data_IF_342815945270
#
_entry.id   IF_342815945270
#
_cell.length_a   1.000
_cell.length_b   1.000
_cell.length_c   1.000
_cell.angle_alpha   90.00
_cell.angle_beta   90.00
_cell.angle_gamma   90.00
#
_symmetry.space_group_name_H-M   'P 1'
#
loop_
_entity.id
_entity.type
_entity.pdbx_description
1 polymer ?
#
# COMPACT_ATOMS: atom_id res chain seq x y z
N UNK A 1 -23.13 -36.17 -19.07
CA UNK A 1 -22.13 -34.85 -18.42
C UNK A 1 -22.83 -34.64 -17.13
N UNK A 2 -21.29 -35.41 -15.80
CA UNK A 2 -21.59 -34.52 -14.87
C UNK A 2 -20.81 -33.28 -14.63
N UNK A 3 -21.64 -32.07 -14.40
CA UNK A 3 -21.49 -31.08 -13.89
C UNK A 3 -20.40 -31.34 -12.60
N UNK A 4 -19.44 -30.64 -13.39
CA UNK A 4 -18.40 -30.31 -12.27
C UNK A 4 -18.82 -29.05 -11.26
N UNK A 5 -19.34 -29.28 -10.38
CA UNK A 5 -19.80 -27.96 -9.12
C UNK A 5 -18.90 -26.97 -8.98
N UNK A 6 -18.68 -26.02 -9.46
CA UNK A 6 -17.94 -24.76 -9.45
C UNK A 6 -17.84 -24.78 -8.12
N UNK A 7 -16.21 -24.90 -7.60
CA UNK A 7 -16.02 -24.65 -5.91
C UNK A 7 -15.79 -23.12 -6.03
N UNK A 8 -16.02 -22.22 -6.50
CA UNK A 8 -16.45 -20.96 -6.41
C UNK A 8 -17.82 -20.86 -6.63
N UNK A 9 -18.68 -19.80 -5.79
CA UNK A 9 -19.35 -19.54 -5.13
C UNK A 9 -20.41 -18.30 -6.07
N UNK A 10 -19.24 -17.70 -6.70
CA UNK A 10 -19.56 -17.68 -8.08
C UNK A 10 -18.73 -17.30 -9.07
N UNK A 11 -19.24 -17.12 -10.83
CA UNK A 11 -17.80 -17.61 -11.64
C UNK A 11 -17.01 -16.14 -11.40
N UNK A 12 -16.91 -15.11 -11.24
CA UNK A 12 -16.32 -13.78 -11.23
C UNK A 12 -15.28 -14.33 -10.38
N UNK A 13 -15.67 -15.06 -9.12
CA UNK A 13 -14.36 -14.89 -8.01
C UNK A 13 -13.26 -16.20 -8.78
N UNK A 14 -13.49 -16.95 -9.61
CA UNK A 14 -12.92 -18.07 -10.13
C UNK A 14 -11.50 -17.67 -11.05
N UNK A 15 -10.48 -17.40 -10.67
CA UNK A 15 -9.36 -16.81 -11.54
C UNK A 15 -9.47 -17.68 -13.53
N UNK A 16 -10.12 -19.18 -13.41
CA UNK A 16 -10.35 -19.38 -14.97
C UNK A 16 -11.11 -18.85 -15.78
N UNK A 17 -12.54 -17.71 -15.19
CA UNK A 17 -13.25 -17.34 -15.52
C UNK A 17 -13.04 -15.92 -16.21
N UNK A 18 -11.73 -15.00 -15.47
CA UNK A 18 -11.95 -13.66 -16.31
C UNK A 18 -10.14 -13.68 -16.20
N UNK A 19 -9.39 -13.84 -14.69
CA UNK A 19 -8.29 -13.18 -14.60
C UNK A 19 -7.41 -14.15 -15.68
N UNK A 20 -7.35 -15.47 -15.32
CA UNK A 20 -6.92 -16.27 -16.28
C UNK A 20 -6.47 -16.17 -17.77
N UNK A 21 -7.71 -16.04 -18.01
CA UNK A 21 -8.17 -16.21 -19.50
C UNK A 21 -7.36 -14.37 -20.08
N UNK A 22 -8.33 -13.55 -19.49
CA UNK A 22 -7.60 -11.81 -19.62
C UNK A 22 -5.75 -12.52 -20.10
N UNK A 23 -5.07 -12.45 -18.73
CA UNK A 23 -3.98 -13.02 -19.07
C UNK A 23 -3.61 -13.93 -20.41
N UNK A 24 -3.92 -14.77 -20.81
CA UNK A 24 -3.16 -15.60 -21.83
C UNK A 24 -3.61 -14.92 -23.09
N UNK A 25 -4.95 -14.72 -23.04
CA UNK A 25 -5.13 -13.35 -24.62
C UNK A 25 -4.67 -12.33 -24.53
N UNK A 26 -3.73 -11.45 -23.80
CA UNK A 26 -3.00 -10.36 -23.38
C UNK A 26 -2.31 -10.30 -24.97
N UNK A 27 -1.20 -11.17 -25.34
CA UNK A 27 0.05 -10.89 -25.94
C UNK A 27 -1.15 -10.92 -27.88
N UNK A 28 -1.77 -12.25 -28.04
CA UNK A 28 -2.40 -11.68 -28.89
C UNK A 28 -3.39 -11.02 -29.43
N UNK A 29 -4.06 -10.56 -28.49
CA UNK A 29 -5.37 -9.16 -28.40
C UNK A 29 -3.83 -8.41 -29.05
N UNK A 30 -3.24 -7.88 -27.98
CA UNK A 30 -1.78 -6.69 -28.33
C UNK A 30 -1.05 -6.83 -29.89
N UNK A 31 -0.83 -7.97 -30.38
CA UNK A 31 -0.13 -7.54 -31.36
C UNK A 31 -1.09 -8.15 -32.55
N UNK A 32 -2.86 -8.31 -32.58
CA UNK A 32 -3.60 -7.64 -33.21
C UNK A 32 -4.06 -6.45 -33.92
N UNK A 33 -4.28 -5.83 -32.14
CA UNK A 33 -4.67 -4.44 -32.41
C UNK A 33 -3.08 -3.46 -32.92
N UNK A 34 -1.94 -4.01 -32.43
CA UNK A 34 -0.34 -3.01 -32.77
C UNK A 34 0.54 -4.29 -33.94
N UNK A 35 -0.11 -4.42 -35.03
CA UNK A 35 0.61 -5.56 -35.90
C UNK A 35 0.98 -4.89 -36.66
N UNK A 36 1.89 -3.68 -37.28
CA UNK A 36 2.31 -2.50 -37.52
C UNK A 36 3.32 -1.28 -36.86
N UNK A 37 3.87 -0.15 -37.50
CA UNK A 37 4.15 0.40 -36.98
C UNK A 37 3.35 2.03 -37.18
N UNK A 38 2.53 1.89 -38.34
CA UNK A 38 1.82 2.72 -37.95
C UNK A 38 0.37 2.40 -37.29
N UNK A 39 0.24 1.46 -36.94
CA UNK A 39 -0.98 1.21 -35.47
C UNK A 39 -0.42 2.11 -34.27
N UNK A 40 1.01 1.91 -34.24
CA UNK A 40 1.78 2.52 -32.75
C UNK A 40 1.54 4.17 -32.77
N UNK A 41 0.64 4.71 -34.13
CA UNK A 41 0.99 6.26 -34.31
C UNK A 41 -0.36 6.42 -33.82
N UNK A 42 -1.73 5.98 -34.32
CA UNK A 42 -3.24 6.20 -34.49
C UNK A 42 -3.55 5.91 -32.96
N UNK A 43 -4.06 7.24 -32.78
CA UNK A 43 -5.03 7.39 -31.74
C UNK A 43 -6.60 6.66 -31.33
N UNK A 44 -6.82 6.32 -32.95
CA UNK A 44 -7.95 5.53 -33.07
C UNK A 44 -7.67 3.71 -32.07
N UNK A 45 -6.71 3.46 -32.85
CA UNK A 45 -6.16 2.17 -32.49
C UNK A 45 -5.86 1.84 -31.20
N UNK A 46 -5.59 2.42 -30.09
CA UNK A 46 -5.60 2.84 -28.90
C UNK A 46 -7.04 2.75 -28.25
N UNK A 47 -7.99 3.90 -28.70
CA UNK A 47 -9.12 4.10 -28.17
C UNK A 47 -9.72 2.46 -28.47
N UNK A 48 -9.55 1.89 -29.86
CA UNK A 48 -10.54 0.57 -30.16
C UNK A 48 -9.85 -0.61 -28.89
N UNK A 49 -8.79 -0.17 -29.14
CA UNK A 49 -8.04 -1.48 -28.08
C UNK A 49 -8.76 -1.13 -26.58
N UNK A 50 -8.26 -0.25 -25.96
CA UNK A 50 -9.18 0.28 -25.17
C UNK A 50 -10.32 0.00 -24.60
N UNK A 51 -11.24 0.39 -25.86
CA UNK A 51 -12.54 0.39 -25.47
C UNK A 51 -13.51 -1.23 -25.53
N UNK A 52 -12.90 -2.22 -26.84
CA UNK A 52 -12.82 -3.57 -26.58
C UNK A 52 -12.39 -4.74 -26.45
N UNK A 53 -10.85 -4.65 -26.14
CA UNK A 53 -10.35 -5.55 -25.38
C UNK A 53 -10.03 -5.24 -23.79
N UNK A 54 -9.65 -6.94 -23.07
CA UNK A 54 -9.78 -7.41 -22.17
C UNK A 54 -9.62 -5.83 -20.91
N UNK A 55 -10.08 -4.92 -19.92
CA UNK A 55 -9.51 -4.20 -19.53
C UNK A 55 -8.39 -4.05 -18.49
N UNK A 56 -7.88 -5.60 -18.34
CA UNK A 56 -6.60 -6.27 -17.94
C UNK A 56 -5.70 -5.90 -18.63
N UNK A 57 -5.93 -5.99 -20.17
CA UNK A 57 -4.88 -5.63 -21.43
C UNK A 57 -3.54 -4.44 -21.13
N UNK A 58 -5.17 -3.60 -20.80
CA UNK A 58 -4.22 -1.67 -21.08
C UNK A 58 -3.50 -1.90 -19.74
N UNK A 59 -4.19 -2.72 -18.71
CA UNK A 59 -3.30 -2.25 -17.31
C UNK A 59 -1.87 -2.89 -17.42
N UNK A 60 -1.59 -4.43 -18.30
CA UNK A 60 -0.15 -5.45 -18.30
C UNK A 60 0.47 -4.20 -19.48
N UNK A 61 -0.01 -3.50 -20.70
CA UNK A 61 0.78 -3.10 -21.24
C UNK A 61 1.15 -1.71 -20.71
N UNK A 62 0.36 -1.14 -19.90
CA UNK A 62 0.82 0.28 -19.20
C UNK A 62 2.22 -0.10 -18.13
N UNK A 63 1.96 -1.64 -17.73
CA UNK A 63 2.78 -2.13 -16.46
C UNK A 63 4.46 -2.26 -16.98
N UNK A 64 4.22 -2.83 -18.10
CA UNK A 64 4.95 -3.14 -19.00
C UNK A 64 6.25 -1.76 -19.65
N UNK A 65 5.31 -0.71 -19.87
CA UNK A 65 5.74 0.25 -20.31
C UNK A 65 6.60 1.19 -19.00
N UNK A 66 5.74 1.28 -18.03
CA UNK A 66 6.24 1.66 -16.63
C UNK A 66 7.35 1.07 -16.09
N UNK A 67 7.81 -0.17 -16.37
CA UNK A 67 8.95 -1.43 -16.23
C UNK A 67 9.84 -1.06 -16.99
N UNK A 68 9.45 -0.73 -18.13
CA UNK A 68 10.81 -0.51 -19.13
C UNK A 68 11.23 0.83 -18.98
N UNK A 69 10.21 1.99 -18.38
CA UNK A 69 10.78 3.14 -18.31
C UNK A 69 11.62 3.40 -16.97
N UNK A 70 11.46 2.69 -16.18
CA UNK A 70 11.95 2.77 -14.23
C UNK A 70 13.41 2.04 -14.79
N UNK A 71 13.94 0.94 -15.14
CA UNK A 71 14.85 0.28 -16.16
C UNK A 71 15.53 1.50 -16.99
N UNK A 72 15.18 1.86 -18.25
CA UNK A 72 15.77 2.87 -18.86
C UNK A 72 16.10 4.12 -17.90
N UNK A 73 15.41 4.67 -17.17
CA UNK A 73 15.84 6.02 -15.79
C UNK A 73 17.10 5.61 -15.34
N UNK A 74 16.82 3.87 -14.51
CA UNK A 74 17.94 3.84 -13.54
C UNK A 74 19.30 3.48 -14.22
N UNK A 75 19.20 3.06 -16.24
CA UNK A 75 20.48 3.02 -16.82
C UNK A 75 20.80 4.26 -16.71
N UNK A 76 20.33 5.40 -17.04
CA UNK A 76 20.61 7.04 -17.60
C UNK A 76 21.37 7.48 -16.24
N UNK A 77 20.55 7.69 -15.18
CA UNK A 77 20.42 8.38 -14.08
C UNK A 77 21.70 7.65 -12.82
N UNK A 78 21.47 6.28 -13.06
CA UNK A 78 22.35 5.58 -11.95
C UNK A 78 21.68 5.19 -10.75
N UNK A 79 20.55 6.15 -10.47
CA UNK A 79 19.47 6.22 -9.20
C UNK A 79 18.06 4.88 -9.50
N UNK A 80 18.17 3.87 -8.47
CA UNK A 80 17.45 2.70 -8.20
C UNK A 80 15.96 3.56 -8.21
N UNK A 81 15.72 4.94 -7.38
CA UNK A 81 14.48 5.07 -7.24
C UNK A 81 13.39 5.56 -7.58
N UNK A 82 13.44 5.22 -8.96
CA UNK A 82 12.53 5.96 -10.13
C UNK A 82 11.67 5.02 -9.89
N UNK A 83 11.15 4.09 -9.34
CA UNK A 83 10.24 3.29 -9.01
C UNK A 83 9.39 3.79 -7.77
N UNK A 84 10.18 4.24 -6.60
CA UNK A 84 10.02 4.36 -5.09
C UNK A 84 9.15 6.03 -5.39
N UNK A 85 9.55 6.72 -6.18
CA UNK A 85 8.39 7.93 -6.59
C UNK A 85 7.22 7.84 -7.35
N UNK A 86 7.42 6.83 -8.03
CA UNK A 86 6.26 6.59 -9.07
C UNK A 86 4.93 5.63 -8.12
N UNK A 87 5.48 5.00 -7.24
CA UNK A 87 4.66 3.90 -6.08
C UNK A 87 3.71 5.00 -5.37
N UNK A 88 3.59 6.49 -5.31
CA UNK A 88 2.67 7.83 -5.15
C UNK A 88 1.71 7.97 -6.01
N UNK A 89 1.33 7.32 -7.26
CA UNK A 89 0.74 7.20 -8.15
C UNK A 89 -0.02 6.25 -8.52
N UNK A 90 0.82 5.32 -8.76
CA UNK A 90 1.02 3.85 -9.72
C UNK A 90 -0.60 3.30 -9.54
N UNK A 91 -0.94 3.09 -7.52
CA UNK A 91 -2.31 2.30 -7.85
C UNK A 91 -2.67 2.85 -7.69
N UNK A 92 -3.45 4.22 -7.58
CA UNK A 92 -4.33 5.43 -8.19
C UNK A 92 -4.62 5.31 -9.15
N UNK A 93 -3.77 5.56 -10.73
CA UNK A 93 -3.17 5.16 -11.61
C UNK A 93 -4.57 3.38 -12.11
N UNK A 94 -4.53 2.81 -11.67
CA UNK A 94 -4.97 1.81 -11.92
C UNK A 94 -6.00 1.64 -11.33
N UNK A 95 -6.39 1.72 -10.24
CA UNK A 95 -7.60 2.40 -9.53
C UNK A 95 -8.56 3.22 -10.54
N UNK A 96 -8.28 3.94 -10.56
CA UNK A 96 -8.59 4.82 -11.37
C UNK A 96 -9.22 4.34 -13.05
N UNK A 97 -7.99 3.63 -13.52
CA UNK A 97 -8.41 2.80 -15.03
C UNK A 97 -9.32 1.74 -14.96
N UNK A 98 -9.33 1.01 -13.95
CA UNK A 98 -10.51 0.40 -13.73
C UNK A 98 -12.38 0.99 -13.50
N UNK A 99 -11.97 2.09 -13.02
CA UNK A 99 -13.39 2.67 -12.50
C UNK A 99 -13.63 3.61 -13.62
N UNK A 100 -12.91 4.26 -14.45
CA UNK A 100 -13.68 4.57 -15.50
C UNK A 100 -13.73 3.90 -17.16
N UNK A 101 -12.97 2.72 -17.16
CA UNK A 101 -13.00 2.00 -18.08
C UNK A 101 -14.67 1.84 -18.94
N UNK A 102 -15.75 1.13 -17.82
CA UNK A 102 -16.82 1.04 -18.32
C UNK A 102 -17.53 2.28 -19.04
N UNK A 103 -17.29 4.05 -18.70
CA UNK A 103 -17.16 5.17 -19.15
C UNK A 103 -17.01 4.64 -20.77
N UNK A 104 -15.82 4.61 -21.39
CA UNK A 104 -15.13 4.25 -22.31
C UNK A 104 -15.96 2.89 -23.52
N UNK A 105 -16.28 1.68 -22.55
CA UNK A 105 -16.93 0.91 -22.73
C UNK A 105 -18.66 0.34 -23.44
N UNK A 106 -18.99 1.80 -22.32
CA UNK A 106 -20.52 2.17 -22.30
C UNK A 106 -21.09 1.87 -23.81
N UNK A 107 -22.27 0.99 -24.09
CA UNK A 107 -23.12 0.98 -25.31
C UNK A 107 -24.14 1.43 -25.18
N UNK A 108 -25.22 2.61 -24.99
CA UNK A 108 -26.45 2.65 -24.29
C UNK A 108 -26.88 1.77 -24.89
N UNK A 109 -28.17 1.25 -23.98
CA UNK A 109 -28.76 -0.32 -24.12
C UNK A 109 -30.27 0.14 -24.45
N UNK A 110 -30.18 1.61 -24.33
CA UNK A 110 -32.07 2.00 -23.91
C UNK A 110 -32.18 2.48 -25.47
N UNK A 111 -32.53 2.02 -26.69
CA UNK A 111 -33.77 1.95 -27.52
C UNK A 111 -35.35 2.19 -26.70
N UNK A 112 -35.79 3.05 -26.71
CA UNK A 112 -36.75 3.13 -26.09
C UNK A 112 -38.01 3.10 -26.83
N UNK A 113 -38.74 2.12 -26.95
CA UNK A 113 -39.87 1.98 -28.30
C UNK A 113 -40.75 3.31 -28.75
N UNK A 114 -40.74 4.46 -27.78
CA UNK A 114 -41.43 5.81 -28.06
C UNK A 114 -40.46 6.32 -26.91
N UNK A 115 -39.05 6.33 -26.66
CA UNK A 115 -38.96 7.71 -25.62
C UNK A 115 -37.23 8.44 -26.24
N UNK A 116 -37.47 8.15 -27.47
CA UNK A 116 -36.11 8.81 -27.83
C UNK A 116 -34.79 8.12 -26.85
N UNK A 117 -33.44 8.67 -27.38
CA UNK A 117 -32.55 8.12 -26.28
C UNK A 117 -32.05 9.12 -25.35
N UNK A 118 -32.67 8.11 -23.87
CA UNK A 118 -32.05 8.14 -22.81
C UNK A 118 -30.68 9.17 -22.79
N UNK A 119 -30.68 10.25 -22.31
CA UNK A 119 -29.44 10.90 -21.59
C UNK A 119 -28.76 9.68 -20.51
N UNK A 120 -27.83 9.26 -21.05
CA UNK A 120 -27.15 8.21 -19.46
C UNK A 120 -26.57 9.42 -19.04
N UNK A 121 -26.94 9.06 -17.66
CA UNK A 121 -26.23 9.54 -16.38
C UNK A 121 -24.59 9.58 -16.21
N UNK A 122 -23.93 10.56 -15.91
CA UNK A 122 -22.97 9.78 -14.78
C UNK A 122 -22.39 8.24 -14.47
N UNK A 123 -23.18 7.76 -13.44
CA UNK A 123 -24.10 6.96 -12.56
C UNK A 123 -24.34 5.86 -13.26
N UNK A 124 -24.58 6.13 -14.84
CA UNK A 124 -24.79 4.87 -15.67
C UNK A 124 -23.53 4.45 -16.43
N UNK A 125 -22.52 4.97 -16.19
CA UNK A 125 -21.06 4.84 -17.04
C UNK A 125 -20.10 4.75 -15.91
N UNK A 126 -20.09 4.85 -14.50
CA UNK A 126 -19.41 4.47 -13.43
C UNK A 126 -19.99 3.90 -12.48
N UNK A 127 -19.45 2.64 -11.84
CA UNK A 127 -19.71 2.33 -10.73
C UNK A 127 -19.52 3.38 -9.67
N UNK A 128 -20.97 3.49 -8.38
CA UNK A 128 -20.31 3.62 -7.81
C UNK A 128 -19.35 3.55 -6.18
N UNK A 129 -19.53 1.91 -6.29
CA UNK A 129 -18.23 1.36 -5.43
C UNK A 129 -16.70 1.07 -5.61
N UNK A 130 -16.86 1.39 -7.15
CA UNK A 130 -15.50 1.46 -7.89
C UNK A 130 -14.83 3.04 -7.68
N UNK A 131 -16.15 4.12 -8.00
CA UNK A 131 -15.42 5.15 -8.01
C UNK A 131 -15.70 5.68 -6.09
N UNK A 132 -16.58 4.86 -4.84
CA UNK A 132 -15.86 4.98 -3.90
C UNK A 132 -14.58 4.65 -3.42
N UNK A 133 -14.21 3.25 -3.92
CA UNK A 133 -13.01 2.50 -3.46
C UNK A 133 -11.59 3.50 -4.60
N UNK A 134 -11.87 4.02 -5.95
CA UNK A 134 -10.73 5.32 -6.21
C UNK A 134 -10.68 6.66 -5.27
N UNK A 135 -11.75 7.19 -5.21
CA UNK A 135 -11.56 8.14 -3.76
C UNK A 135 -10.95 7.86 -2.85
N UNK A 136 -10.95 6.78 -2.26
CA UNK A 136 -10.07 6.35 -1.11
C UNK A 136 -8.93 6.28 -1.46
N UNK A 137 -8.20 5.54 -2.61
CA UNK A 137 -7.40 5.08 -3.16
C UNK A 137 -6.48 7.09 -3.67
N UNK A 138 -7.73 8.01 -3.56
CA UNK A 138 -6.67 9.42 -3.94
C UNK A 138 -6.55 10.06 -2.50
N UNK A 139 -7.16 9.74 -1.61
CA UNK A 139 -6.70 10.15 -0.33
C UNK A 139 -5.61 9.24 0.34
N UNK A 140 -5.77 8.11 0.07
CA UNK A 140 -3.84 7.82 0.63
C UNK A 140 -2.65 7.92 -0.34
N UNK A 141 -3.21 8.55 -2.25
CA UNK A 141 -2.51 8.97 -2.75
C UNK A 141 -1.96 10.45 -2.35
N UNK A 142 -2.73 11.47 -1.93
CA UNK A 142 -2.34 12.47 -1.45
C UNK A 142 -1.56 12.56 -0.44
N UNK A 143 -1.68 11.80 0.49
CA UNK A 143 -1.24 11.38 1.95
C UNK A 143 0.02 10.73 1.49
N UNK A 144 0.13 9.91 1.03
CA UNK A 144 1.65 9.84 0.52
C UNK A 144 2.47 10.14 -0.07
N UNK A 145 2.01 11.25 -1.42
CA UNK A 145 2.69 12.38 -1.91
C UNK A 145 3.41 13.23 -0.74
N UNK A 146 2.18 14.03 -0.04
CA UNK A 146 2.79 14.95 0.70
C UNK A 146 3.84 14.02 1.85
N UNK A 147 4.26 13.07 2.41
CA UNK A 147 5.01 12.79 3.01
C UNK A 147 6.36 12.15 2.35
N UNK A 148 6.59 11.79 0.58
CA UNK A 148 7.08 12.01 -0.34
C UNK A 148 7.92 13.17 -0.46
N UNK A 149 7.10 14.50 -0.68
CA UNK A 149 7.34 15.45 -1.13
C UNK A 149 8.02 16.30 0.14
N UNK A 150 7.55 16.10 1.40
CA UNK A 150 8.53 16.40 2.87
C UNK A 150 9.79 15.99 3.04
N UNK A 151 9.48 14.75 2.52
CA UNK A 151 11.56 13.67 2.56
C UNK A 151 12.25 13.81 1.53
N UNK A 152 12.00 14.85 0.71
CA UNK A 152 12.22 15.23 -0.81
C UNK A 152 12.87 13.80 -1.81
N UNK A 153 11.88 12.89 -1.85
CA UNK A 153 11.37 11.58 -2.60
C UNK A 153 11.82 12.50 -3.97
N UNK A 154 11.58 13.73 -4.32
CA UNK A 154 11.43 13.68 -5.73
C UNK A 154 12.74 14.87 -6.28
N UNK A 155 13.50 15.08 -5.20
CA UNK A 155 14.25 15.99 -5.39
C UNK A 155 15.21 15.12 -6.58
N UNK A 156 15.99 15.84 -7.56
CA UNK A 156 17.11 15.18 -8.53
C UNK A 156 18.43 14.59 -7.72
N UNK A 157 18.51 13.35 -7.82
CA UNK A 157 19.69 12.66 -7.49
C UNK A 157 19.37 11.71 -6.20
N UNK A 158 18.00 12.34 -5.04
CA UNK A 158 17.95 11.61 -4.08
C UNK A 158 17.20 10.35 -4.14
N UNK A 159 18.21 9.22 -3.68
CA UNK A 159 17.77 8.05 -3.90
C UNK A 159 17.97 7.10 -2.49
N UNK A 160 16.66 6.35 -1.89
CA UNK A 160 16.38 5.59 -0.89
C UNK A 160 17.47 5.00 -0.18
N UNK A 161 18.20 5.16 0.93
CA UNK A 161 19.17 4.65 1.91
C UNK A 161 20.10 3.18 1.63
N UNK A 162 18.84 2.43 1.25
CA UNK A 162 18.51 1.27 1.48
C UNK A 162 19.34 0.33 0.02
N UNK A 163 18.77 1.51 -1.26
CA UNK A 163 19.33 0.60 -2.59
C UNK A 163 21.01 0.86 -2.60
N UNK A 164 22.01 2.36 -1.96
CA UNK A 164 23.36 2.16 -2.11
C UNK A 164 23.75 0.96 -1.11
N UNK A 165 23.09 0.41 0.31
CA UNK A 165 23.59 -0.26 0.75
C UNK A 165 22.96 -1.85 0.28
N UNK A 166 22.93 -1.80 -0.36
CA UNK A 166 22.16 -3.35 -1.11
C UNK A 166 22.99 -3.68 -1.98
N UNK A 167 23.35 -2.42 -2.68
CA UNK A 167 24.11 -2.48 -3.88
C UNK A 167 25.73 -2.96 -3.66
N UNK A 168 26.14 -2.34 -2.23
CA UNK A 168 27.28 -2.88 -1.50
C UNK A 168 27.42 -4.32 -1.57
N UNK A 169 26.53 -5.01 -1.64
CA UNK A 169 26.64 -6.93 -0.63
C UNK A 169 26.41 -7.13 -2.77
N UNK A 170 26.17 -6.92 -3.51
CA UNK A 170 26.29 -7.47 -4.78
C UNK A 170 27.39 -7.02 -5.80
N UNK A 171 27.74 -8.11 -6.61
CA UNK A 171 28.76 -7.79 -7.93
C UNK A 171 28.15 -7.23 -8.47
N UNK A 172 28.44 -6.10 -9.78
CA UNK A 172 27.88 -5.57 -11.09
C UNK A 172 27.24 -6.22 -12.00
N UNK A 173 27.23 -7.83 -12.14
CA UNK A 173 26.02 -8.14 -13.06
C UNK A 173 24.97 -8.66 -11.96
N UNK A 174 24.81 -9.09 -10.54
CA UNK A 174 24.00 -9.83 -9.37
C UNK A 174 23.12 -8.22 -9.57
N UNK A 175 23.88 -6.89 -9.48
CA UNK A 175 22.60 -5.64 -9.31
C UNK A 175 22.13 -5.66 -10.17
N UNK A 176 22.60 -5.68 -11.99
CA UNK A 176 22.29 -5.76 -12.73
C UNK A 176 20.89 -6.10 -13.17
N UNK A 177 20.60 -7.56 -12.84
CA UNK A 177 19.74 -8.29 -12.95
C UNK A 177 18.91 -8.23 -11.79
N UNK A 178 19.18 -8.14 -11.00
CA UNK A 178 18.07 -7.80 -9.44
C UNK A 178 17.51 -6.45 -9.47
N UNK A 179 18.34 -5.55 -10.50
CA UNK A 179 17.36 -4.11 -11.02
C UNK A 179 16.35 -4.41 -11.84
N UNK A 180 16.43 -5.01 -12.84
CA UNK A 180 15.92 -5.34 -13.77
C UNK A 180 14.43 -6.51 -13.38
N UNK A 181 14.67 -7.13 -12.72
CA UNK A 181 13.85 -8.05 -12.35
C UNK A 181 13.44 -7.66 -10.80
N UNK A 182 13.69 -7.15 -10.15
CA UNK A 182 13.70 -7.18 -8.75
C UNK A 182 12.67 -5.23 -8.82
N UNK A 183 13.27 -4.58 -9.39
CA UNK A 183 13.57 -2.88 -9.06
C UNK A 183 12.27 -2.65 -10.30
N UNK A 184 12.65 -3.05 -11.23
CA UNK A 184 11.84 -2.27 -12.57
C UNK A 184 10.52 -3.31 -13.22
N UNK A 185 10.96 -4.23 -12.45
CA UNK A 185 9.57 -5.57 -13.23
C UNK A 185 8.76 -5.80 -11.97
N UNK A 186 9.51 -6.40 -10.80
CA UNK A 186 8.08 -7.03 -9.75
C UNK A 186 7.67 -5.80 -8.79
N UNK A 187 8.57 -4.99 -8.83
CA UNK A 187 7.39 -3.75 -7.82
C UNK A 187 6.72 -2.95 -8.96
N UNK A 188 6.34 -2.51 -10.02
CA UNK A 188 5.86 -2.30 -10.56
C UNK A 188 5.17 -3.41 -10.90
N UNK A 189 4.72 -4.52 -11.21
CA UNK A 189 3.74 -5.69 -11.12
C UNK A 189 3.13 -5.13 -9.73
N UNK A 190 3.65 -5.50 -8.80
CA UNK A 190 3.16 -5.53 -7.08
C UNK A 190 2.21 -4.10 -7.50
N UNK A 191 2.65 -3.00 -7.95
CA UNK A 191 1.42 -1.94 -7.55
C UNK A 191 0.80 -2.02 -8.38
N UNK A 192 0.60 -2.76 -9.63
CA UNK A 192 -0.63 -2.82 -10.74
C UNK A 192 -1.55 -4.04 -9.60
N UNK A 193 -0.95 -4.84 -9.10
CA UNK A 193 -1.39 -6.27 -8.37
C UNK A 193 -2.68 -5.51 -7.30
N UNK A 194 -2.21 -4.49 -7.06
CA UNK A 194 -3.38 -3.23 -5.75
C UNK A 194 -4.29 -3.24 -6.08
N UNK A 195 -4.52 -3.19 -7.48
CA UNK A 195 -6.06 -2.93 -8.01
C UNK A 195 -6.87 -3.98 -8.41
N UNK A 196 -6.14 -5.04 -8.26
CA UNK A 196 -7.29 -6.42 -8.44
C UNK A 196 -8.44 -6.74 -8.09
N UNK A 197 -8.91 -5.96 -6.65
CA UNK A 197 -10.27 -5.50 -5.87
C UNK A 197 -10.88 -4.95 -7.22
N UNK A 198 -10.19 -3.66 -7.70
CA UNK A 198 -10.97 -3.11 -8.69
C UNK A 198 -11.71 -3.97 -9.91
N UNK A 199 -10.37 -4.59 -10.39
CA UNK A 199 -10.47 -5.49 -11.62
C UNK A 199 -11.59 -6.45 -11.09
N UNK A 200 -11.79 -7.46 -10.12
CA UNK A 200 -12.62 -8.31 -9.69
C UNK A 200 -14.20 -7.36 -9.99
N UNK A 201 -14.41 -6.22 -9.13
CA UNK A 201 -15.48 -5.75 -9.16
C UNK A 201 -16.46 -5.41 -10.24
N UNK A 202 -15.31 -4.66 -11.21
CA UNK A 202 -15.58 -4.30 -12.45
C UNK A 202 -16.09 -5.52 -13.40
N UNK A 203 -15.61 -6.77 -12.92
CA UNK A 203 -15.82 -8.25 -13.80
C UNK A 203 -17.07 -8.18 -13.79
N UNK A 204 -18.08 -8.45 -12.42
CA UNK A 204 -18.91 -8.22 -12.10
C UNK A 204 -20.14 -7.33 -12.66
N UNK A 205 -19.53 -6.73 -13.65
CA UNK A 205 -20.41 -5.90 -14.37
C UNK A 205 -20.49 -6.33 -16.33
N UNK A 206 -19.69 -7.71 -16.07
CA UNK A 206 -20.00 -7.86 -17.85
C UNK A 206 -21.08 -8.33 -17.93
N UNK A 207 -21.32 -8.57 -19.49
CA UNK A 207 -22.29 -9.13 -19.86
C UNK A 207 -22.56 -10.69 -19.31
N UNK A 208 -21.41 -11.41 -19.19
CA UNK A 208 -21.01 -12.58 -18.69
C UNK A 208 -21.90 -13.07 -17.73
N UNK A 209 -22.51 -11.99 -16.70
CA UNK A 209 -22.61 -12.63 -15.30
C UNK A 209 -24.11 -11.79 -15.39
N UNK A 210 -24.50 -11.54 -16.20
CA UNK A 210 -26.10 -10.70 -16.39
C UNK A 210 -27.23 -11.28 -15.52
N UNK A 211 -27.22 -12.87 -15.73
CA UNK A 211 -27.98 -13.99 -15.28
C UNK A 211 -27.93 -14.33 -14.39
N UNK A 212 -26.09 -14.22 -13.36
CA UNK A 212 -26.05 -14.30 -11.82
C UNK A 212 -25.46 -13.16 -11.38
N UNK A 213 -26.75 -12.49 -10.71
CA UNK A 213 -26.00 -10.94 -10.41
C UNK A 213 -25.43 -11.09 -8.82
N UNK A 214 -24.44 -10.51 -8.52
CA UNK A 214 -23.97 -10.64 -7.29
C UNK A 214 -24.90 -9.76 -6.03
N UNK A 215 -25.14 -10.49 -5.04
CA UNK A 215 -26.07 -10.06 -3.62
C UNK A 215 -25.76 -8.81 -3.11
N UNK A 216 -24.57 -8.31 -3.24
CA UNK A 216 -24.73 -6.53 -3.53
C UNK A 216 -24.27 -6.08 -4.87
N UNK A 217 -24.75 -5.95 -5.45
CA UNK A 217 -24.43 -4.70 -6.89
C UNK A 217 -23.48 -3.72 -6.65
N UNK A 218 -22.41 -3.58 -7.42
CA UNK A 218 -21.40 -2.74 -7.24
C UNK A 218 -21.78 -0.97 -7.99
N UNK A 219 -23.23 -0.90 -8.33
CA UNK A 219 -23.90 0.07 -8.73
C UNK A 219 -24.50 0.57 -7.48
N UNK A 220 -24.80 0.29 -5.98
CA UNK A 220 -25.31 0.49 -5.19
C UNK A 220 -23.95 0.82 -4.25
N UNK A 221 -24.50 1.91 -3.16
CA UNK A 221 -23.87 1.85 -2.07
C UNK A 221 -24.86 1.54 -0.76
N UNK A 222 -23.91 0.72 0.00
CA UNK A 222 -25.08 0.22 1.40
C UNK A 222 -24.27 0.48 2.25
N UNK A 223 -24.50 -0.08 3.47
CA UNK A 223 -23.89 0.80 4.63
C UNK A 223 -22.89 -0.08 5.16
N UNK A 224 -22.36 -0.95 4.38
CA UNK A 224 -21.16 -1.86 4.47
C UNK A 224 -19.70 -1.28 3.67
N UNK A 225 -20.40 -0.05 2.50
CA UNK A 225 -19.34 0.49 1.75
C UNK A 225 -19.23 1.62 2.52
N UNK A 226 -20.34 2.32 3.15
CA UNK A 226 -20.05 3.67 4.46
C UNK A 226 -18.83 3.20 5.53
N UNK A 227 -18.81 1.99 6.03
CA UNK A 227 -18.06 1.15 7.10
C UNK A 227 -16.79 1.57 7.06
N UNK A 228 -16.46 0.51 5.35
CA UNK A 228 -15.27 0.65 5.42
C UNK A 228 -14.79 1.84 4.90
N UNK A 229 -15.30 2.84 4.26
CA UNK A 229 -14.83 3.87 3.77
C UNK A 229 -14.17 4.68 5.26
N UNK A 230 -15.56 4.30 6.11
CA UNK A 230 -14.93 5.20 7.94
C UNK A 230 -13.49 4.68 8.28
N UNK A 231 -13.12 2.95 8.02
CA UNK A 231 -12.55 2.49 8.74
C UNK A 231 -11.09 2.57 7.80
N UNK A 232 -11.41 2.80 6.24
CA UNK A 232 -10.13 3.78 5.79
C UNK A 232 -9.61 4.55 6.05
N UNK A 233 -10.70 6.03 6.25
CA UNK A 233 -9.80 7.15 6.83
C UNK A 233 -9.70 7.47 8.13
N UNK A 234 -9.94 6.32 8.91
CA UNK A 234 -9.50 6.07 10.25
C UNK A 234 -8.16 5.50 10.37
N UNK A 235 -8.22 4.72 9.37
CA UNK A 235 -7.02 4.10 9.21
C UNK A 235 -5.77 5.13 9.03
N UNK A 236 -5.65 6.02 7.84
CA UNK A 236 -4.88 6.98 6.94
C UNK A 236 -4.91 8.09 7.85
N UNK A 237 -5.99 8.37 8.90
CA UNK A 237 -5.38 9.18 9.76
C UNK A 237 -4.51 8.77 11.02
N UNK A 238 -4.70 7.96 11.24
CA UNK A 238 -3.78 6.64 12.24
C UNK A 238 -2.56 7.15 11.86
N UNK A 239 -2.41 6.73 10.43
CA UNK A 239 -1.06 6.62 9.10
C UNK A 239 -0.41 7.78 9.74
N UNK A 240 -1.21 8.83 8.93
CA UNK A 240 -0.84 10.33 8.94
C UNK A 240 -0.21 11.12 10.29
N UNK A 241 -0.64 10.58 11.72
CA UNK A 241 -0.03 11.10 13.07
C UNK A 241 1.36 10.12 13.17
N UNK A 242 1.19 8.95 12.88
CA UNK A 242 2.26 7.80 13.04
C UNK A 242 3.36 8.66 11.93
N UNK A 243 3.42 9.13 10.67
CA UNK A 243 4.09 9.49 9.90
C UNK A 243 4.45 10.95 10.91
N UNK A 244 3.77 11.95 10.83
CA UNK A 244 4.10 13.14 11.69
C UNK A 244 5.19 13.36 12.83
N UNK A 245 4.69 12.23 14.02
CA UNK A 245 5.46 11.51 14.63
C UNK A 245 6.83 11.24 14.66
N UNK A 246 6.74 10.56 13.48
CA UNK A 246 8.34 10.13 13.06
C UNK A 246 9.66 11.28 12.52
N UNK A 247 8.51 12.27 11.31
CA UNK A 247 9.19 13.78 10.98
C UNK A 247 9.29 14.48 12.26
N UNK A 248 8.84 14.89 13.40
CA UNK A 248 9.44 15.71 14.30
C UNK A 248 10.26 14.85 15.22
N UNK A 249 10.37 13.66 15.58
CA UNK A 249 11.91 13.17 15.75
C UNK A 249 13.03 13.25 15.13
N UNK A 250 12.26 12.96 13.61
CA UNK A 250 13.84 13.30 12.86
C UNK A 250 14.12 14.53 12.49
N UNK A 251 13.27 15.28 12.95
CA UNK A 251 13.39 16.76 12.21
C UNK A 251 14.49 17.79 13.90
N UNK A 252 13.85 17.30 15.13
CA UNK A 252 14.18 17.30 16.17
C UNK A 252 15.45 16.60 16.34
N UNK A 253 16.23 15.20 16.25
CA UNK A 253 17.24 14.77 16.30
C UNK A 253 18.51 15.15 15.27
N UNK A 254 18.21 15.82 14.06
CA UNK A 254 18.73 17.15 13.02
C UNK A 254 19.20 18.23 13.65
N UNK A 255 18.46 18.57 14.38
CA UNK A 255 18.70 19.98 15.43
C UNK A 255 18.27 20.82 14.04
N UNK A 256 16.66 20.24 13.96
CA UNK A 256 15.80 21.45 13.75
C UNK A 256 14.98 21.44 14.93
N UNK A 257 14.00 23.22 14.61
CA UNK A 257 13.07 23.22 15.40
C UNK A 257 11.72 23.00 15.25
N UNK A 258 10.45 23.17 15.33
CA UNK A 258 9.24 22.57 14.85
C UNK A 258 8.63 22.87 14.16
N UNK A 259 9.60 24.06 13.45
CA UNK A 259 9.00 24.53 11.88
C UNK A 259 10.37 24.40 10.97
N UNK A 260 10.97 23.58 10.90
CA UNK A 260 12.46 22.68 10.49
C UNK A 260 13.31 23.96 10.27
N UNK A 261 13.24 24.68 10.64
CA UNK A 261 14.81 25.58 11.09
C UNK A 261 15.75 25.30 11.65
N UNK A 262 16.83 25.63 11.42
CA UNK A 262 18.13 24.92 12.00
C UNK A 262 18.05 25.64 13.72
N UNK A 263 18.40 24.90 15.11
CA UNK A 263 18.65 25.00 16.36
C UNK A 263 19.73 25.73 16.35
N UNK A 264 19.69 27.06 17.41
CA UNK A 264 20.91 27.55 17.82
C UNK A 264 22.02 26.80 18.17
N UNK A 265 23.56 27.10 17.52
CA UNK A 265 24.54 26.32 18.09
C UNK A 265 24.72 26.19 19.46
N UNK A 266 24.32 27.15 20.23
CA UNK A 266 24.05 26.81 21.93
C UNK A 266 23.28 25.67 22.62
N UNK A 267 22.18 25.23 21.24
CA UNK A 267 21.18 23.93 22.02
C UNK A 267 21.86 22.90 21.32
N UNK A 268 22.73 22.63 20.64
CA UNK A 268 23.65 21.77 19.98
C UNK A 268 24.74 21.21 20.89
N UNK A 269 25.14 19.88 20.99
CA UNK A 269 26.41 19.43 21.64
C UNK A 269 27.03 19.60 20.56
N UNK A 270 28.51 20.23 20.78
CA UNK A 270 29.75 20.30 19.92
C UNK A 270 30.21 19.24 19.61
N UNK A 271 29.59 17.84 20.12
CA UNK A 271 30.54 16.68 19.12
C UNK A 271 29.43 16.28 18.42
N UNK A 272 28.55 16.13 19.24
CA UNK A 272 27.70 15.01 18.53
C UNK A 272 26.56 15.62 17.09
N UNK A 273 26.17 16.56 17.76
CA UNK A 273 25.40 17.69 17.26
C UNK A 273 24.33 17.46 17.17
N UNK A 274 23.79 16.53 18.60
CA UNK A 274 22.45 16.21 18.77
C UNK A 274 21.93 17.24 20.16
N UNK A 275 20.51 17.55 19.75
CA UNK A 275 19.89 18.64 20.68
C UNK A 275 20.51 18.43 22.19
N UNK A 276 20.43 19.12 22.85
CA UNK A 276 20.84 19.81 24.93
C UNK A 276 19.61 19.56 25.41
N UNK A 277 18.34 20.38 24.93
CA UNK A 277 17.62 20.57 25.17
C UNK A 277 16.27 20.16 24.67
N UNK A 278 14.86 20.08 25.36
CA UNK A 278 14.15 19.45 25.34
C UNK A 278 13.07 20.64 24.15
N UNK A 279 12.28 19.88 23.41
CA UNK A 279 11.70 20.54 22.81
C UNK A 279 10.05 20.34 22.79
N UNK A 280 9.24 21.11 23.36
CA UNK A 280 7.83 21.65 23.75
C UNK A 280 6.32 21.16 22.87
N UNK A 281 6.80 20.46 21.75
CA UNK A 281 5.91 19.85 20.46
C UNK A 281 5.24 18.60 20.33
N UNK A 282 5.88 17.58 21.61
CA UNK A 282 5.93 16.36 21.40
C UNK A 282 6.30 15.47 22.56
N UNK A 283 5.96 14.63 23.02
CA UNK A 283 6.26 13.47 23.88
C UNK A 283 7.21 12.89 23.67
N UNK A 284 8.32 13.27 22.48
CA UNK A 284 9.41 12.51 21.66
C UNK A 284 10.61 13.57 20.97
N UNK A 285 10.75 14.17 22.14
CA UNK A 285 12.02 15.28 21.82
C UNK A 285 12.54 15.85 23.30
N UNK A 286 13.25 14.85 23.76
CA UNK A 286 13.99 15.17 24.75
C UNK A 286 15.31 14.58 24.47
N UNK A 287 16.66 15.11 24.97
CA UNK A 287 17.83 14.85 24.76
C UNK A 287 18.23 13.33 24.72
N UNK A 288 17.59 12.82 25.80
CA UNK A 288 17.79 10.81 25.53
C UNK A 288 16.72 10.42 24.25
N UNK A 289 16.04 10.81 24.15
CA UNK A 289 15.57 10.25 22.96
C UNK A 289 16.44 10.65 21.84
N UNK A 290 16.89 11.69 21.51
CA UNK A 290 17.78 11.95 20.75
C UNK A 290 19.16 11.41 20.34
N UNK A 291 19.66 11.12 22.02
CA UNK A 291 20.85 10.15 22.52
C UNK A 291 20.43 8.65 21.82
N UNK A 292 19.15 8.25 21.94
CA UNK A 292 18.86 6.60 21.87
C UNK A 292 18.95 6.44 20.03
N UNK A 293 18.69 7.58 19.58
CA UNK A 293 18.62 7.64 18.29
C UNK A 293 17.17 7.19 17.10
N UNK A 294 16.67 6.47 17.88
CA UNK A 294 15.05 5.90 17.56
C UNK A 294 14.01 6.77 18.31
N UNK A 295 12.57 6.90 17.39
CA UNK A 295 11.68 6.65 18.27
C UNK A 295 11.02 6.07 19.31
N UNK A 296 10.16 6.03 19.98
CA UNK A 296 10.18 4.87 21.41
C UNK A 296 8.65 4.65 21.55
N UNK A 297 7.97 6.65 21.95
CA UNK A 297 6.82 6.85 22.22
C UNK A 297 5.75 7.07 21.54
N UNK A 298 4.69 7.16 21.83
CA UNK A 298 3.13 7.17 21.20
C UNK A 298 2.44 6.27 20.60
N UNK A 299 2.53 6.31 19.64
CA UNK A 299 1.83 5.57 18.62
C UNK A 299 3.43 4.31 18.38
N UNK A 300 4.46 5.18 18.25
CA UNK A 300 5.34 3.59 17.76
C UNK A 300 5.88 2.55 19.43
N UNK A 301 4.92 3.59 21.16
CA UNK A 301 5.12 2.31 21.83
C UNK A 301 4.58 1.16 21.68
N UNK A 302 3.36 1.18 20.71
CA UNK A 302 2.40 0.55 20.80
C UNK A 302 2.97 -0.90 19.08
N UNK A 303 3.49 0.15 18.24
CA UNK A 303 4.17 -0.45 17.26
C UNK A 303 5.60 -0.19 16.84
N UNK A 304 6.37 -0.96 16.17
CA UNK A 304 7.65 -0.71 15.81
C UNK A 304 7.56 0.33 14.73
N UNK A 305 6.65 0.21 14.04
CA UNK A 305 6.13 0.97 12.32
C UNK A 305 4.88 0.84 12.38
N UNK A 306 4.32 1.74 12.84
CA UNK A 306 2.64 2.09 13.03
C UNK A 306 2.06 3.13 11.71
N UNK A 307 3.22 3.27 10.80
CA UNK A 307 2.69 3.72 9.74
C UNK A 307 2.41 2.16 8.58
N UNK A 308 3.38 1.78 8.92
CA UNK A 308 3.54 0.32 7.85
C UNK A 308 2.36 -0.61 8.05
N UNK A 309 2.11 -0.99 9.77
CA UNK A 309 1.19 -1.64 9.85
C UNK A 309 -0.23 -0.70 9.32
N UNK A 310 -0.37 0.87 9.23
CA UNK A 310 -1.73 1.20 8.70
C UNK A 310 -1.42 1.18 7.17
N UNK A 311 -0.53 1.15 6.90
CA UNK A 311 -0.01 0.48 4.73
C UNK A 311 -0.62 -0.24 4.78
N UNK A 312 -0.36 -1.37 5.55
CA UNK A 312 -0.62 -2.64 5.50
C UNK A 312 -2.04 -2.72 5.25
N UNK A 313 -2.91 -2.78 6.34
CA UNK A 313 -4.03 -2.38 6.44
C UNK A 313 -4.75 -1.93 5.95
N UNK A 314 -4.40 -0.62 4.73
CA UNK A 314 -4.86 -0.33 3.59
C UNK A 314 -5.55 -1.04 3.05
N UNK A 315 -4.65 -1.51 2.35
CA UNK A 315 -4.72 -2.84 1.14
C UNK A 315 -6.03 -4.02 1.55
N UNK A 316 -6.22 -4.36 2.94
CA UNK A 316 -6.49 -5.47 3.51
C UNK A 316 -8.35 -4.44 3.20
N UNK A 317 -8.08 -3.57 3.82
CA UNK A 317 -9.79 -2.64 3.82
C UNK A 317 -10.31 -2.51 2.27
N UNK A 318 -8.93 -1.83 1.46
CA UNK A 318 -9.72 -2.01 -0.35
C UNK A 318 -10.33 -3.57 -1.09
N UNK A 319 -9.56 -4.68 -0.37
CA UNK A 319 -9.70 -5.91 -0.75
C UNK A 319 -10.76 -6.13 0.22
N UNK A 320 -11.29 -5.49 1.27
CA UNK A 320 -12.85 -6.01 1.84
C UNK A 320 -14.07 -5.76 1.20
N UNK A 321 -13.78 -4.83 0.08
CA UNK A 321 -15.06 -4.21 -0.39
C UNK A 321 -15.52 -5.73 -1.53
N UNK A 322 -14.52 -6.72 -1.68
CA UNK A 322 -14.95 -7.91 -2.52
C UNK A 322 -15.73 -8.81 -1.85
N UNK A 323 -15.10 -9.46 -0.36
CA UNK A 323 -16.22 -10.01 0.49
C UNK A 323 -17.89 -9.36 0.49
N UNK A 324 -17.09 -8.11 0.47
CA UNK A 324 -18.73 -7.17 0.55
C UNK A 324 -19.46 -7.52 -0.42
N UNK A 325 -19.36 -7.35 -1.40
CA UNK A 325 -19.76 -7.57 -2.90
C UNK A 325 -20.60 -8.83 -2.78
N UNK A 326 -19.86 -9.81 -2.66
CA UNK A 326 -20.31 -11.33 -2.94
C UNK A 326 -20.63 -11.98 -1.51
N UNK A 327 -20.62 -11.52 -0.37
CA UNK A 327 -21.27 -12.23 0.63
C UNK A 327 -22.86 -12.71 0.99
N UNK A 328 -23.65 -13.46 1.07
CA UNK A 328 -24.57 -13.49 1.37
C UNK A 328 -25.37 -12.38 1.98
N UNK A 329 -26.93 -11.95 2.34
CA UNK A 329 -27.63 -10.75 2.76
C UNK A 329 -27.60 -11.48 4.19
N UNK A 330 -27.56 -13.03 4.30
CA UNK A 330 -28.00 -13.92 5.54
C UNK A 330 -26.87 -14.95 5.45
N UNK A 331 -25.85 -14.33 6.50
CA UNK A 331 -24.84 -15.59 6.26
C UNK A 331 -25.63 -16.98 6.84
N UNK A 332 -24.92 -18.09 6.28
CA UNK A 332 -25.53 -19.66 7.24
C UNK A 332 -24.05 -20.27 7.21
N UNK A 333 -23.69 -20.00 8.63
CA UNK A 333 -22.12 -20.31 9.34
C UNK A 333 -22.40 -21.76 9.02
N UNK A 334 -23.56 -22.90 8.73
CA UNK A 334 -23.21 -24.73 8.51
C UNK A 334 -22.35 -24.41 7.31
N UNK A 335 -22.22 -23.61 6.53
CA UNK A 335 -21.67 -23.75 5.39
C UNK A 335 -20.27 -23.15 5.47
N UNK A 336 -19.09 -23.36 4.82
CA UNK A 336 -17.86 -23.10 4.23
C UNK A 336 -17.86 -21.91 3.25
N UNK A 337 -17.37 -20.33 3.97
CA UNK A 337 -17.67 -19.14 2.91
C UNK A 337 -16.58 -19.00 2.42
N UNK A 338 -15.14 -19.85 2.54
CA UNK A 338 -13.85 -19.48 2.44
C UNK A 338 -14.02 -18.98 0.71
N UNK A 339 -14.53 -19.00 -0.12
CA UNK A 339 -14.14 -18.55 -1.41
C UNK A 339 -14.40 -17.11 -1.73
N UNK A 340 -15.38 -16.70 -0.86
CA UNK A 340 -15.53 -14.99 -0.86
C UNK A 340 -14.78 -14.05 -0.56
N UNK A 341 -13.76 -14.80 0.38
CA UNK A 341 -12.40 -14.15 1.28
C UNK A 341 -11.13 -14.90 0.50
N UNK A 342 -10.88 -15.83 0.19
CA UNK A 342 -9.66 -16.42 -0.35
C UNK A 342 -10.14 -16.45 -2.28
N UNK A 343 -10.05 -15.08 -2.82
CA UNK A 343 -10.10 -15.49 -4.41
C UNK A 343 -8.98 -14.61 -4.95
N UNK A 344 -8.26 -14.78 -6.08
CA UNK A 344 -7.53 -14.42 -6.50
C UNK A 344 -6.97 -12.63 -6.40
N UNK A 345 -7.82 -11.72 -5.64
CA UNK A 345 -7.87 -10.33 -5.38
C UNK A 345 -7.15 -10.37 -4.10
N UNK A 346 -7.13 -11.49 -3.18
CA UNK A 346 -6.04 -11.29 -1.68
C UNK A 346 -4.80 -11.30 -2.07
N UNK A 347 -4.59 -11.54 -3.15
CA UNK A 347 -2.97 -11.11 -3.84
C UNK A 347 -2.59 -9.78 -3.41
N UNK A 348 -3.48 -8.63 -3.39
CA UNK A 348 -3.51 -7.52 -3.56
C UNK A 348 -2.75 -7.36 -2.00
N UNK A 349 -3.69 -7.28 -0.70
CA UNK A 349 -2.65 -7.29 0.24
C UNK A 349 -2.05 -8.49 0.60
N UNK A 350 -1.74 -9.21 0.64
CA UNK A 350 -0.43 -10.20 0.84
C UNK A 350 0.67 -9.73 -0.28
N UNK A 351 0.49 -9.68 -1.51
CA UNK A 351 1.36 -9.17 -2.13
C UNK A 351 2.30 -7.55 -1.09
N UNK A 352 1.47 -7.09 -0.94
CA UNK A 352 1.91 -5.73 0.27
C UNK A 352 2.67 -6.39 1.27
N UNK A 353 2.03 -7.18 2.28
CA UNK A 353 2.42 -7.95 3.34
C UNK A 353 3.79 -8.46 2.88
N UNK A 354 4.19 -9.10 1.54
CA UNK A 354 5.23 -9.66 1.48
C UNK A 354 6.37 -9.20 1.06
N UNK A 355 6.12 -7.79 0.68
CA UNK A 355 7.33 -6.96 0.48
C UNK A 355 7.36 -5.60 1.54
N UNK A 356 6.41 -5.30 2.84
CA UNK A 356 6.57 -4.64 3.74
C UNK A 356 7.02 -5.43 4.85
N UNK A 357 7.29 -7.12 5.09
CA UNK A 357 7.94 -7.96 5.88
C UNK A 357 9.47 -7.61 5.85
N UNK A 358 10.05 -8.06 4.79
CA UNK A 358 11.59 -8.33 4.54
C UNK A 358 12.01 -6.79 4.80
N UNK A 359 11.41 -5.96 3.61
CA UNK A 359 11.89 -4.49 3.70
C UNK A 359 12.09 -3.99 4.86
N UNK A 360 11.04 -3.87 6.20
CA UNK A 360 11.50 -3.50 7.04
C UNK A 360 12.20 -4.10 8.17
N UNK A 361 11.98 -5.72 8.37
CA UNK A 361 13.28 -6.39 8.70
C UNK A 361 14.72 -6.17 8.39
N UNK A 362 15.10 -5.61 6.88
CA UNK A 362 16.32 -4.90 6.51
C UNK A 362 16.22 -3.58 7.70
N UNK A 363 15.66 -2.67 7.08
CA UNK A 363 15.38 -1.58 8.27
C UNK A 363 15.50 -1.70 9.45
N UNK A 364 15.21 -2.28 10.38
CA UNK A 364 15.67 -2.58 11.17
C UNK A 364 17.19 -3.26 11.82
N UNK A 365 17.60 -4.10 10.85
CA UNK A 365 18.92 -4.34 11.43
C UNK A 365 19.66 -3.27 11.36
N UNK A 366 19.26 -2.68 9.80
CA UNK A 366 20.75 -1.56 9.69
C UNK A 366 20.16 -0.67 11.13
N UNK A 367 18.99 -0.10 11.74
CA UNK A 367 19.06 0.29 12.72
C UNK A 367 19.59 -0.36 13.81
N UNK A 368 19.67 -1.54 14.76
CA UNK A 368 20.17 -2.07 15.42
C UNK A 368 21.82 -2.06 15.23
N UNK A 369 22.29 -2.05 14.06
CA UNK A 369 23.86 -2.16 14.03
C UNK A 369 24.29 -0.81 14.27
N UNK A 370 23.33 0.13 14.17
CA UNK A 370 23.60 2.03 14.24
C UNK A 370 23.36 2.00 16.02
N UNK A 371 22.50 1.65 16.21
CA UNK A 371 21.99 1.77 17.67
C UNK A 371 21.26 0.47 18.80
N UNK A 372 22.77 -0.17 19.55
CA UNK A 372 22.93 -1.16 20.04
C UNK A 372 21.36 -1.38 21.04
N UNK A 373 20.72 -0.25 21.64
CA UNK A 373 19.49 -0.02 22.05
C UNK A 373 18.44 -0.93 21.16
N UNK A 374 18.64 -0.97 20.08
CA UNK A 374 17.31 -1.13 19.55
C UNK A 374 16.91 -2.47 19.62
N UNK A 375 17.86 -3.48 19.44
CA UNK A 375 17.22 -5.09 20.07
C UNK A 375 16.40 -4.92 20.75
N UNK A 376 16.37 -4.13 21.86
CA UNK A 376 15.51 -3.96 23.94
C UNK A 376 14.34 -3.60 22.90
N UNK A 377 14.20 -2.81 22.44
CA UNK A 377 12.96 -2.45 21.61
C UNK A 377 12.41 -3.25 20.32
N UNK A 378 13.29 -4.16 19.95
CA UNK A 378 12.48 -5.15 18.97
C UNK A 378 12.01 -6.43 19.79
N UNK A 379 12.81 -6.82 21.05
CA UNK A 379 12.15 -7.60 22.12
C UNK A 379 10.68 -6.81 22.88
N UNK A 380 10.51 -5.08 22.98
CA UNK A 380 9.54 -5.12 24.03
C UNK A 380 8.53 -4.55 23.25
N UNK A 381 8.19 -4.22 22.27
CA UNK A 381 7.04 -3.80 21.52
C UNK A 381 7.50 -4.78 20.05
N UNK A 382 6.28 -4.74 19.69
CA UNK A 382 5.61 -5.22 18.63
C UNK A 382 6.08 -4.77 17.44
N UNK A 383 6.47 -5.97 15.89
CA UNK A 383 6.59 -4.64 15.21
C UNK A 383 5.76 -4.26 13.93
N UNK A 384 4.77 -4.76 13.96
CA UNK A 384 3.41 -4.17 13.26
C UNK A 384 2.09 -3.86 13.87
N UNK A 385 1.45 -5.29 14.66
CA UNK A 385 0.43 -5.02 15.30
C UNK A 385 0.80 -4.45 17.06
N UNK A 386 -0.72 -3.86 17.28
CA UNK A 386 -0.04 -3.55 19.02
C UNK A 386 -0.54 -5.01 20.05
N UNK A 387 -1.08 -5.94 19.45
CA UNK A 387 -1.42 -6.81 20.14
C UNK A 387 -0.02 -7.94 20.29
N UNK A 388 0.93 -7.96 19.68
CA UNK A 388 2.29 -8.78 20.21
C UNK A 388 2.94 -7.40 21.17
N UNK A 389 2.54 -6.38 21.20
CA UNK A 389 2.99 -5.54 22.43
C UNK A 389 2.35 -5.20 23.61
N UNK A 390 1.58 -6.08 23.83
CA UNK A 390 0.55 -6.41 24.80
C UNK A 390 1.28 -7.98 25.44
N UNK A 391 1.38 -8.91 24.66
CA UNK A 391 1.79 -9.98 24.71
C UNK A 391 3.19 -10.13 25.35
N UNK A 392 4.35 -9.06 24.75
CA UNK A 392 5.48 -9.03 25.15
C UNK A 392 5.34 -8.09 27.04
N UNK A 393 4.36 -7.28 26.77
CA UNK A 393 4.32 -6.82 27.83
C UNK A 393 3.76 -7.65 29.26
N UNK A 394 3.04 -8.68 28.99
CA UNK A 394 2.74 -9.64 29.76
C UNK A 394 4.03 -10.75 30.16
N UNK A 395 4.48 -10.75 29.17
CA UNK A 395 6.01 -11.82 29.15
C UNK A 395 6.95 -10.81 30.75
N UNK A 396 7.27 -10.00 30.17
CA UNK A 396 7.86 -8.91 31.25
C UNK A 396 7.49 -8.99 32.46
N UNK A 397 6.46 -8.62 32.31
CA UNK A 397 5.25 -8.69 33.96
C UNK A 397 5.34 -9.81 34.81
N UNK A 398 5.55 -10.98 33.96
CA UNK A 398 5.05 -12.21 34.55
C UNK A 398 6.17 -13.55 34.53
N UNK A 399 7.47 -12.97 33.68
CA UNK A 399 8.14 -14.29 33.05
C UNK A 399 10.02 -13.78 33.39
N UNK A 400 9.52 -12.61 32.78
CA UNK A 400 11.18 -12.07 32.75
C UNK A 400 11.99 -11.70 33.74
N UNK A 401 13.16 -11.47 33.94
CA UNK A 401 13.71 -11.54 35.05
C UNK A 401 13.56 -10.23 35.38
N UNK A 402 13.75 -9.76 36.78
CA UNK A 402 13.43 -8.28 37.17
C UNK A 402 14.83 -7.24 36.32
N UNK A 403 16.03 -7.71 36.49
CA UNK A 403 17.23 -7.54 35.55
C UNK A 403 17.05 -6.83 34.65
N UNK A 404 16.35 -8.56 33.85
CA UNK A 404 16.10 -8.10 32.04
C UNK A 404 14.82 -7.21 32.01
N UNK A 405 13.95 -7.01 32.77
CA UNK A 405 12.67 -6.38 32.88
C UNK A 405 13.27 -4.65 32.62
N UNK A 406 13.90 -4.66 33.56
CA UNK A 406 14.71 -3.04 34.03
C UNK A 406 15.32 -2.56 32.94
N UNK A 407 16.37 -3.67 32.47
CA UNK A 407 17.22 -3.11 31.40
C UNK A 407 16.20 -2.91 29.99
N UNK A 408 15.53 -3.36 29.77
CA UNK A 408 14.66 -3.18 28.63
C UNK A 408 13.53 -2.01 28.60
N UNK A 409 13.15 -1.95 29.82
CA UNK A 409 12.21 -1.06 30.26
C UNK A 409 12.99 0.50 29.89
N UNK A 410 14.41 0.36 30.30
CA UNK A 410 15.27 1.39 30.85
C UNK A 410 15.74 2.09 28.97
N UNK A 411 16.14 1.19 28.19
CA UNK A 411 16.70 0.98 27.20
C UNK A 411 15.75 1.46 25.97
N UNK A 412 14.09 0.85 26.83
CA UNK A 412 13.13 1.90 25.58
C UNK A 412 12.64 2.86 26.41
N UNK A 413 12.22 3.33 27.45
CA UNK A 413 11.37 4.35 27.73
C UNK A 413 12.58 5.32 28.16
N UNK A 414 13.72 5.11 28.37
CA UNK A 414 14.59 6.08 29.36
C UNK A 414 14.23 5.81 31.00
N UNK A 415 15.91 6.25 31.67
CA UNK A 415 15.50 6.07 32.82
C UNK A 415 14.57 7.32 33.83
N UNK A 416 14.21 7.77 33.71
CA UNK A 416 13.16 8.26 34.01
C UNK A 416 12.10 8.12 34.12
N UNK A 417 11.57 7.10 33.45
CA UNK A 417 10.02 6.08 33.77
C UNK A 417 10.40 5.48 34.75
N UNK A 418 11.12 4.54 34.86
CA UNK A 418 11.06 3.76 36.13
C UNK A 418 11.48 4.45 37.38
N UNK A 419 12.03 5.32 37.82
CA UNK A 419 11.90 6.26 38.95
C UNK A 419 10.33 6.37 39.21
N UNK A 420 9.49 6.71 38.03
CA UNK A 420 7.98 7.19 38.29
C UNK A 420 7.69 5.56 38.72
N UNK A 421 7.92 4.73 38.02
CA UNK A 421 7.04 3.23 38.40
C UNK A 421 7.38 3.04 39.57
N UNK A 422 8.81 3.26 40.30
CA UNK A 422 9.07 2.71 41.69
C UNK A 422 8.24 3.85 42.46
N UNK A 423 7.62 4.68 42.13
CA UNK A 423 7.28 6.10 43.00
C UNK A 423 5.59 5.35 43.11
N UNK A 424 4.98 5.11 42.35
CA UNK A 424 3.52 4.83 42.18
C UNK A 424 3.47 2.98 42.28
#
# INVERSE_FOLDING_TARGET
MTGTHSLWEHAALDPNTHLLPGIRSFWPAFTSYFHNGKALTHLATYKSYYASADPLHSAIAFCGFVSFYVWLMERITGNASQVDGLWTFLPLIYSVHFTVHKYFTYQPAKLSLFGGVESASLWDKVEPRLALMTLLSVLWSVRLTYNAIRRGMFKPGEEDYRWPLLRKTMSRPMWHIFSIFFIAIAQNILLAITALPNYLLLTTTSVKHVTEPVPRPVNQLILGDYILAALFVLNLTIQFFADQQQWNYQNYKRGKDPYEKPLPAAMLDPKSKLPVKNQTVQPYSTPDDARRGFVTKGLWAWSRHPNFACEQTTWWILYAFVPLTFLPRHLDFTHAHWSHFANYAILAPLAMNALFLPSTRYSEQVSAEKYPEYADYQKRVGMFLPIDTLLRTLYYNLIASKQDKHRVEANVWGTSHISKIKAN
#
